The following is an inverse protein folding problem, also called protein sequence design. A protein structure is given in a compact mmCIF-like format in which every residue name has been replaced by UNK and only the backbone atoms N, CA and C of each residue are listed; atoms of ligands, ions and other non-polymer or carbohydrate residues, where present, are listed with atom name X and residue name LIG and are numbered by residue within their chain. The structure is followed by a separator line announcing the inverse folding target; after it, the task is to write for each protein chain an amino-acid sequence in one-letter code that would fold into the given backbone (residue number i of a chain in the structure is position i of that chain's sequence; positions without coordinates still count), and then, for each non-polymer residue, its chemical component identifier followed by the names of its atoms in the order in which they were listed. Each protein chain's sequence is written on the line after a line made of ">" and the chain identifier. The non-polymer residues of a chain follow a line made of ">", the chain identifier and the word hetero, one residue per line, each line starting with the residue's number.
data_IF_152702183493
#
_entry.id   IF_152702183493
#
_cell.length_a   1.000
_cell.length_b   1.000
_cell.length_c   1.000
_cell.angle_alpha   90.00
_cell.angle_beta   90.00
_cell.angle_gamma   90.00
#
_symmetry.space_group_name_H-M   'P 1'
#
loop_
_entity.id
_entity.type
_entity.pdbx_description
1 polymer ?
#
# COMPACT_ATOMS: atom_id res chain seq x y z
N UNK A 1 -5.92 4.17 9.05
CA UNK A 1 -5.87 3.29 7.98
C UNK A 1 -5.70 4.06 6.27
N UNK A 2 -6.34 5.39 6.19
CA UNK A 2 -6.08 6.14 5.05
C UNK A 2 -4.25 6.28 4.53
N UNK A 3 -3.23 6.46 5.44
CA UNK A 3 -2.06 6.72 5.14
C UNK A 3 -1.42 5.25 4.84
N UNK A 4 -1.54 4.71 5.51
CA UNK A 4 -1.83 2.73 4.82
C UNK A 4 -1.65 2.12 3.73
N UNK A 5 -2.98 2.76 3.83
CA UNK A 5 -3.77 2.52 2.40
C UNK A 5 -2.97 3.14 1.05
N UNK A 6 -2.48 4.62 1.46
CA UNK A 6 -1.95 5.14 0.21
C UNK A 6 -0.31 4.31 -0.14
N UNK A 7 0.29 3.96 1.07
CA UNK A 7 1.87 3.23 1.28
C UNK A 7 1.72 1.59 0.65
N UNK A 8 0.70 1.12 1.18
CA UNK A 8 0.21 -0.36 0.39
C UNK A 8 0.26 0.00 -1.45
N UNK A 9 -0.57 0.87 -1.88
CA UNK A 9 -0.95 1.09 -3.21
C UNK A 9 0.21 1.69 -3.86
N UNK A 10 1.28 2.45 -3.24
CA UNK A 10 2.56 2.85 -3.41
C UNK A 10 3.52 1.40 -4.07
N UNK A 11 3.56 1.24 -2.76
CA UNK A 11 4.38 -0.37 -2.55
C UNK A 11 4.52 -1.42 -4.13
N UNK A 12 3.07 -1.45 -3.97
CA UNK A 12 2.29 -2.52 -5.02
C UNK A 12 2.56 -1.83 -6.43
N UNK A 13 2.48 -0.50 -6.57
CA UNK A 13 2.95 -0.06 -7.99
C UNK A 13 4.40 -0.12 -8.52
N UNK A 14 5.27 0.47 -7.36
CA UNK A 14 6.62 0.04 -7.09
C UNK A 14 7.09 -1.19 -7.30
N UNK A 15 6.74 -2.47 -7.06
CA UNK A 15 6.74 -3.56 -7.13
C UNK A 15 7.00 -4.27 -8.15
N UNK A 16 5.42 -3.49 -8.95
CA UNK A 16 5.04 -4.51 -10.12
C UNK A 16 5.85 -3.88 -10.93
N UNK A 17 6.24 -3.11 -10.93
CA UNK A 17 7.97 -3.62 -12.40
C UNK A 17 9.22 -4.69 -11.53
N UNK A 18 9.34 -4.98 -10.40
CA UNK A 18 10.10 -5.89 -9.86
C UNK A 18 10.27 -7.22 -11.01
N UNK A 19 11.41 -7.49 -11.06
CA UNK A 19 12.02 -8.81 -11.61
C UNK A 19 10.87 -9.76 -11.10
N UNK A 20 11.30 -9.60 -9.44
CA UNK A 20 10.55 -11.21 -8.47
C UNK A 20 8.90 -10.66 -8.71
N UNK A 21 8.58 -9.78 -9.35
CA UNK A 21 6.49 -9.91 -9.47
C UNK A 21 6.05 -10.98 -9.94
N UNK A 22 5.49 -11.80 -9.48
CA UNK A 22 4.87 -13.11 -9.75
C UNK A 22 3.67 -12.65 -10.89
N UNK A 23 3.90 -13.78 -11.79
CA UNK A 23 3.65 -13.45 -12.99
C UNK A 23 1.96 -14.00 -13.35
N UNK A 24 1.34 -14.47 -12.23
CA UNK A 24 -0.14 -14.31 -11.67
C UNK A 24 -1.12 -13.70 -11.17
N UNK A 25 -0.16 -12.27 -11.12
CA UNK A 25 -0.87 -11.13 -10.82
C UNK A 25 -0.46 -9.84 -12.14
N UNK A 26 -1.82 -8.69 -12.10
CA UNK A 26 -1.62 -8.25 -13.46
C UNK A 26 -0.48 -7.14 -12.93
N UNK A 27 0.38 -6.62 -14.16
CA UNK A 27 1.15 -5.83 -13.82
C UNK A 27 0.31 -4.42 -14.79
N UNK A 28 0.52 -3.34 -14.05
CA UNK A 28 -0.10 -2.40 -14.40
C UNK A 28 1.19 -1.46 -16.15
N UNK A 29 0.22 -1.47 -16.64
CA UNK A 29 0.93 -1.23 -18.29
C UNK A 29 1.79 0.29 -18.38
N UNK A 30 1.36 0.81 -17.21
CA UNK A 30 1.60 2.26 -17.76
C UNK A 30 3.22 2.63 -17.44
N UNK A 31 4.18 3.20 -18.07
CA UNK A 31 5.15 3.31 -18.12
C UNK A 31 5.57 4.30 -16.37
N UNK A 32 5.07 5.01 -15.82
CA UNK A 32 4.98 5.76 -15.08
C UNK A 32 4.60 5.50 -13.74
N UNK A 33 3.98 3.58 -13.54
CA UNK A 33 4.03 3.09 -12.28
C UNK A 33 4.74 3.38 -11.15
N UNK A 34 6.27 3.70 -11.09
CA UNK A 34 7.29 3.43 -10.27
C UNK A 34 6.94 4.90 -10.07
N UNK A 35 6.59 6.13 -10.85
CA UNK A 35 6.75 7.19 -10.36
C UNK A 35 5.50 7.38 -9.29
N UNK A 36 4.28 6.80 -9.99
CA UNK A 36 2.58 7.23 -9.23
C UNK A 36 3.20 6.42 -7.82
N UNK A 37 3.85 4.89 -7.92
CA UNK A 37 3.56 4.80 -6.81
C UNK A 37 4.69 5.12 -5.84
N UNK A 38 5.82 5.74 -5.76
CA UNK A 38 6.88 6.76 -5.30
C UNK A 38 5.97 7.85 -4.47
N UNK A 39 5.44 8.71 -5.16
CA UNK A 39 4.64 9.71 -4.98
C UNK A 39 3.33 9.54 -3.89
N UNK A 40 2.77 8.22 -3.95
CA UNK A 40 1.48 7.63 -3.40
C UNK A 40 2.36 7.11 -1.91
N UNK A 41 3.46 6.45 -1.96
CA UNK A 41 4.25 6.41 -0.68
C UNK A 41 4.99 7.52 0.27
N UNK A 42 5.05 8.24 -1.09
CA UNK A 42 5.84 9.46 -0.14
C UNK A 42 4.09 10.71 0.33
N UNK A 43 2.57 10.33 -0.21
CA UNK A 43 1.76 10.85 0.61
C UNK A 43 1.51 10.43 1.09
N UNK A 44 1.36 8.67 1.85
CA UNK A 44 0.68 8.03 3.01
C UNK A 44 1.99 8.54 3.89
N UNK A 45 3.30 8.92 3.79
CA UNK A 45 4.63 8.87 4.49
C UNK A 45 4.49 10.57 4.88
N UNK A 46 3.68 11.39 4.73
CA UNK A 46 3.26 12.71 4.69
C UNK A 46 2.19 13.23 5.78
N UNK A 47 1.06 11.69 5.45
CA UNK A 47 0.10 11.84 6.06
C UNK A 47 -0.01 11.39 7.71
N UNK A 48 1.25 10.15 7.74
CA UNK A 48 1.22 9.67 8.95
C UNK A 48 2.19 11.11 9.87
N UNK A 49 3.00 11.82 8.99
CA UNK A 49 3.66 12.94 9.73
C UNK A 49 3.11 13.77 10.22
N UNK A 50 1.66 14.34 9.41
CA UNK A 50 0.87 15.37 9.80
C UNK A 50 -0.04 15.08 10.70
N UNK A 51 -0.06 13.58 10.96
CA UNK A 51 -1.29 13.28 12.49
C UNK A 51 -0.03 12.27 13.78
N UNK A 52 0.83 11.94 13.31
CA UNK A 52 1.66 11.55 14.89
C UNK A 52 2.83 12.08 15.25
N UNK A 53 3.15 13.23 14.31
CA UNK A 53 4.49 14.03 14.41
C UNK A 53 5.63 13.96 13.58
N UNK A 54 6.75 14.66 13.49
CA UNK A 54 7.63 13.46 12.92
C UNK A 54 8.06 12.83 12.79
N UNK A 55 9.04 12.27 14.45
CA UNK A 55 9.56 11.51 14.12
C UNK A 55 8.14 10.00 14.32
N UNK A 56 7.41 10.07 15.51
CA UNK A 56 5.99 9.51 15.21
C UNK A 56 5.86 8.79 13.83
N UNK A 57 5.07 9.71 13.03
CA UNK A 57 4.77 9.59 11.86
C UNK A 57 6.33 8.87 10.92
N UNK A 58 7.54 9.09 11.01
CA UNK A 58 8.39 8.87 9.75
C UNK A 58 8.50 7.36 10.24
N UNK A 59 8.52 7.00 11.64
CA UNK A 59 8.40 5.22 12.32
C UNK A 59 7.64 4.30 11.79
N UNK A 60 6.27 5.17 11.93
CA UNK A 60 4.96 4.39 11.36
C UNK A 60 4.93 4.25 10.13
N UNK A 61 5.36 5.16 9.32
CA UNK A 61 5.70 5.10 7.86
C UNK A 61 6.56 3.85 7.48
N UNK A 62 7.86 3.61 8.05
CA UNK A 62 8.41 2.85 7.96
C UNK A 62 8.12 1.28 7.94
N UNK A 63 7.33 1.28 9.37
CA UNK A 63 6.10 0.15 9.73
C UNK A 63 5.77 -0.47 8.73
N UNK A 64 4.81 0.89 8.49
CA UNK A 64 4.03 0.11 7.06
C UNK A 64 4.39 -0.09 5.87
N UNK A 65 5.83 0.92 5.38
CA UNK A 65 6.36 0.08 4.62
C UNK A 65 6.90 -1.03 4.30
N UNK A 66 7.37 -1.47 5.35
CA UNK A 66 8.16 -2.91 5.37
C UNK A 66 6.90 -3.99 5.56
N UNK A 67 5.94 -3.67 6.46
CA UNK A 67 4.79 -4.10 6.61
C UNK A 67 3.87 -4.64 4.92
N UNK A 68 3.54 -3.52 4.56
CA UNK A 68 2.73 -3.44 2.86
C UNK A 68 3.79 -4.26 2.13
N UNK A 69 4.95 -4.57 2.10
CA UNK A 69 6.17 -5.10 1.39
C UNK A 69 5.94 -6.59 1.82
N UNK A 70 6.04 -7.04 3.15
CA UNK A 70 5.92 -8.26 3.62
C UNK A 70 4.14 -8.81 3.00
N UNK A 71 3.28 -8.34 3.58
CA UNK A 71 2.23 -8.67 2.70
C UNK A 71 2.11 -8.56 1.15
N UNK A 72 2.02 -8.32 0.71
CA UNK A 72 2.44 -7.80 -1.00
C UNK A 72 2.79 -9.40 -1.42
N UNK A 73 3.87 -9.70 -0.81
CA UNK A 73 5.17 -11.15 -1.43
C UNK A 73 4.06 -12.08 -0.45
N UNK A 74 3.63 -12.03 0.87
CA UNK A 74 3.18 -13.58 1.24
C UNK A 74 1.35 -13.66 0.26
N UNK A 75 1.13 -13.03 0.21
CA UNK A 75 -0.42 -13.03 0.22
C UNK A 75 -0.10 -13.22 -2.19
N UNK A 76 0.86 -12.64 -2.84
CA UNK A 76 0.96 -13.16 -4.04
C UNK A 76 1.68 -14.10 -3.93
N UNK A 77 2.39 -14.77 -3.42
CA UNK A 77 2.32 -16.30 -3.29
C UNK A 77 1.70 -17.02 -2.96
N UNK A 78 1.07 -16.75 -1.92
CA UNK A 78 0.21 -18.12 -1.07
C UNK A 78 -1.71 -17.99 -3.27
N UNK A 79 -1.14 -16.79 -3.90
CA UNK A 79 -1.88 -16.68 -5.24
C UNK A 79 -2.85 -15.69 -5.44
N UNK A 80 -3.50 -15.61 -6.73
CA UNK A 80 -3.96 -14.41 -7.30
C UNK A 80 -6.05 -14.23 -6.11
N UNK A 81 -6.11 -15.10 -5.89
CA UNK A 81 -7.16 -14.90 -4.93
C UNK A 81 -7.31 -14.57 -3.86
N UNK A 82 -6.27 -15.03 -3.18
CA UNK A 82 -5.69 -14.67 -1.51
C UNK A 82 -5.27 -12.78 -1.82
N UNK A 83 -4.55 -12.69 -2.48
CA UNK A 83 -4.07 -11.42 -2.90
C UNK A 83 -5.29 -10.27 -3.37
N UNK A 84 -6.15 -10.50 -4.45
CA UNK A 84 -7.33 -9.95 -4.27
C UNK A 84 -8.60 -10.26 -2.91
N UNK A 85 -8.63 -10.63 -2.09
CA UNK A 85 -9.31 -10.92 -0.91
C UNK A 85 -8.61 -10.08 -0.26
N UNK A 86 -7.01 -10.15 0.24
CA UNK A 86 -6.53 -9.19 0.95
C UNK A 86 -6.46 -7.86 0.53
N UNK A 87 -6.60 -7.69 -0.62
CA UNK A 87 -6.80 -5.88 -1.52
C UNK A 87 -8.29 -5.28 -1.09
N UNK A 88 -9.58 -6.15 -0.97
CA UNK A 88 -10.78 -6.39 -0.84
C UNK A 88 -11.06 -6.14 1.07
N UNK A 89 -10.05 -6.71 1.38
CA UNK A 89 -10.22 -6.90 3.14
C UNK A 89 -9.65 -5.45 3.02
N UNK A 90 -8.43 -4.67 2.30
CA UNK A 90 -8.03 -3.64 3.19
C UNK A 90 -8.82 -2.59 2.66
N UNK A 91 -9.67 -2.55 1.49
CA UNK A 91 -10.37 -1.51 0.94
C UNK A 91 -11.49 -1.31 1.92
N UNK A 92 -12.90 -2.55 2.02
CA UNK A 92 -13.32 -2.58 2.97
C UNK A 92 -13.29 -2.00 4.55
N UNK A 93 -12.10 -2.20 5.16
CA UNK A 93 -11.34 -1.68 6.30
C UNK A 93 -11.26 0.37 6.17
N UNK A 94 -10.92 0.43 5.08
CA UNK A 94 -10.59 1.79 4.72
C UNK A 94 -12.20 2.39 4.30
N UNK A 95 -12.84 2.05 4.01
CA UNK A 95 -14.21 2.85 3.92
C UNK A 95 -15.00 2.71 5.36
N UNK A 96 -14.45 1.65 6.37
CA UNK A 96 -15.09 1.30 7.37
C UNK A 96 -14.76 3.01 7.86
N UNK A 97 -13.53 2.80 7.95
CA UNK A 97 -13.03 4.36 8.61
C UNK A 97 -13.37 5.60 7.90
N UNK A 98 -13.38 5.80 6.60
CA UNK A 98 -13.77 6.95 5.85
C UNK A 98 -15.45 7.29 6.74
N UNK A 99 -16.25 5.91 6.76
CA UNK A 99 -17.35 6.20 6.73
C UNK A 99 -17.96 7.04 8.29
N UNK A 100 -16.69 6.30 9.38
CA UNK A 100 -17.17 6.78 10.95
C UNK A 100 -16.38 8.11 10.81
N UNK A 101 -15.26 8.48 10.04
CA UNK A 101 -14.51 9.64 10.36
C UNK A 101 -15.34 10.69 9.67
N UNK A 102 -16.56 10.35 8.50
CA UNK A 102 -17.43 11.71 8.26
C UNK A 102 -19.08 11.44 8.55
N UNK A 103 -19.13 11.23 9.56
CA UNK A 103 -20.07 10.82 10.46
C UNK A 103 -19.85 11.68 11.99
#
# INVERSE_FOLDING_TARGET
>A
MIPFYFILLGMYLYYSKSKYFPHSLSRPGFRSTRLIGTLCTLAGSALYVRTDGWAGGLLLSLAACTLAMSLIQLFAVLGRSYFYGFVAVVHALLLIELFFHAS
#
